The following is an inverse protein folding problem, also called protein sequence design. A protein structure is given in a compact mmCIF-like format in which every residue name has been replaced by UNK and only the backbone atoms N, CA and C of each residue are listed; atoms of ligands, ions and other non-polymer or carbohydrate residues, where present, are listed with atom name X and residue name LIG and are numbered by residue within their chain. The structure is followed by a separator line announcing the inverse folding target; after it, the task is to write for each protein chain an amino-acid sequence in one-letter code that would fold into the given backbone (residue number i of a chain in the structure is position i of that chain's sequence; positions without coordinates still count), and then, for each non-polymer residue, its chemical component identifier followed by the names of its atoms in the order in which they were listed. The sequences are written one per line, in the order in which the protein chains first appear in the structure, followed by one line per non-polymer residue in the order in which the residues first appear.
data_IF_490279228322
#
_entry.id   IF_490279228322
#
_cell.length_a   1.000
_cell.length_b   1.000
_cell.length_c   1.000
_cell.angle_alpha   90.00
_cell.angle_beta   90.00
_cell.angle_gamma   90.00
#
_symmetry.space_group_name_H-M   'P 1'
#
loop_
_entity.id
_entity.type
_entity.pdbx_description
1 polymer ?
#
# COMPACT_ATOMS: atom_id res chain seq x y z
N UNK A 1 -5.20 0.29 -11.70
CA UNK A 1 -4.78 1.09 -10.76
C UNK A 1 -5.94 0.95 -9.85
N UNK A 2 -5.73 0.43 -8.67
CA UNK A 2 -7.19 0.66 -7.78
C UNK A 2 -6.54 1.96 -7.03
N UNK A 3 -7.94 2.80 -6.16
CA UNK A 3 -7.23 3.74 -5.19
C UNK A 3 -8.07 3.51 -4.42
N UNK A 4 -7.82 2.88 -2.99
CA UNK A 4 -9.17 2.62 -1.93
C UNK A 4 -8.88 3.97 -1.06
N UNK A 5 -8.18 4.78 -1.19
CA UNK A 5 -8.55 6.62 -0.65
C UNK A 5 -8.35 6.19 1.05
N UNK A 6 -7.38 4.82 1.64
CA UNK A 6 -7.11 4.91 2.99
C UNK A 6 -8.82 4.17 3.72
N UNK A 7 -9.79 3.69 3.34
CA UNK A 7 -10.51 3.26 3.80
C UNK A 7 -11.13 2.09 3.78
N UNK A 8 -10.12 1.29 3.71
CA UNK A 8 -10.19 -0.66 4.52
C UNK A 8 -9.34 -1.00 5.68
N UNK A 9 -9.85 -2.11 6.19
CA UNK A 9 -9.12 -2.61 7.04
C UNK A 9 -8.00 -3.68 6.81
N UNK A 10 -7.06 -3.82 7.34
CA UNK A 10 -5.80 -4.35 6.65
C UNK A 10 -6.57 -5.94 6.31
N UNK A 11 -7.15 -6.44 7.17
CA UNK A 11 -7.74 -8.24 6.67
C UNK A 11 -8.97 -7.95 5.59
N UNK A 12 -9.48 -6.37 5.47
CA UNK A 12 -10.45 -6.42 4.24
C UNK A 12 -9.58 -6.43 2.87
N UNK A 13 -8.61 -5.62 2.99
CA UNK A 13 -7.22 -5.18 2.35
C UNK A 13 -6.94 -6.06 1.42
N UNK A 14 -6.46 -7.30 2.56
CA UNK A 14 -5.96 -8.58 2.05
C UNK A 14 -6.54 -9.82 1.04
N UNK A 15 -7.89 -9.67 1.63
CA UNK A 15 -9.04 -10.36 0.79
C UNK A 15 -9.05 -9.74 -0.52
N UNK A 16 -9.66 -8.38 -0.89
CA UNK A 16 -9.55 -7.59 -2.13
C UNK A 16 -7.77 -7.56 -2.82
N UNK A 17 -7.13 -7.53 -2.12
CA UNK A 17 -6.03 -7.46 -3.33
C UNK A 17 -6.07 -8.74 -4.09
N UNK A 18 -6.31 -10.29 -3.57
CA UNK A 18 -6.11 -11.33 -3.68
C UNK A 18 -7.46 -11.53 -4.93
N UNK A 19 -8.50 -10.97 -4.59
CA UNK A 19 -9.64 -11.07 -5.44
C UNK A 19 -8.85 -10.18 -6.83
N UNK A 20 -8.18 -8.93 -6.66
CA UNK A 20 -7.82 -7.77 -7.13
C UNK A 20 -6.44 -8.36 -8.51
N UNK A 21 -5.86 -9.86 -8.14
CA UNK A 21 -4.87 -10.16 -8.95
C UNK A 21 -5.45 -10.99 -9.92
N UNK A 22 -6.63 -11.70 -9.88
CA UNK A 22 -7.60 -11.93 -11.10
C UNK A 22 -7.74 -10.90 -12.51
N UNK A 23 -7.92 -9.79 -12.63
CA UNK A 23 -7.71 -8.81 -13.35
C UNK A 23 -7.09 -7.76 -13.93
N UNK A 24 -5.40 -8.22 -13.35
CA UNK A 24 -3.83 -7.33 -13.81
C UNK A 24 -3.88 -6.26 -13.22
N UNK A 25 -4.53 -6.10 -12.16
CA UNK A 25 -4.22 -4.71 -11.43
C UNK A 25 -2.82 -4.48 -10.96
N UNK A 26 -2.09 -3.96 -11.42
CA UNK A 26 -0.30 -3.29 -11.19
C UNK A 26 -0.51 -3.10 -9.94
N UNK A 27 -1.11 -1.70 -8.92
CA UNK A 27 -1.35 -2.01 -7.57
C UNK A 27 -2.39 -1.47 -6.94
N UNK A 28 -2.73 -1.51 -6.21
CA UNK A 28 -3.41 -0.90 -4.97
C UNK A 28 -2.78 0.68 -4.14
N UNK A 29 -3.29 1.77 -4.39
CA UNK A 29 -3.28 2.55 -3.80
C UNK A 29 -3.99 2.97 -2.19
N UNK A 30 -3.08 3.80 -1.80
CA UNK A 30 -3.67 4.03 -0.25
C UNK A 30 -4.99 2.82 0.07
N UNK A 31 -4.77 1.55 0.61
CA UNK A 31 -5.42 0.68 1.18
C UNK A 31 -5.89 0.98 2.38
N UNK A 32 -5.07 1.11 3.41
CA UNK A 32 -5.39 1.60 4.66
C UNK A 32 -4.67 2.86 5.24
N UNK A 33 -5.11 3.26 6.73
CA UNK A 33 -4.80 4.83 7.06
C UNK A 33 -3.06 4.63 6.76
N UNK A 34 -2.12 5.60 6.51
CA UNK A 34 -1.29 5.83 6.23
C UNK A 34 -0.48 5.35 7.80
N UNK A 35 -0.57 5.70 8.78
CA UNK A 35 0.28 6.04 10.36
C UNK A 35 0.01 4.21 10.07
N UNK A 36 -0.28 3.14 10.08
CA UNK A 36 -0.26 1.83 10.28
C UNK A 36 0.64 0.91 9.45
N UNK A 37 1.65 1.37 9.49
CA UNK A 37 3.18 0.71 9.19
C UNK A 37 3.28 -0.51 9.23
N UNK A 38 2.82 -1.32 10.16
CA UNK A 38 2.87 -2.40 10.14
C UNK A 38 1.79 -3.71 9.51
N UNK A 39 0.55 -2.94 9.29
CA UNK A 39 -0.60 -3.14 8.45
C UNK A 39 -0.52 -3.46 7.10
N UNK A 40 0.59 -2.20 7.15
CA UNK A 40 1.54 -2.21 5.48
C UNK A 40 2.07 -3.12 5.10
N UNK A 41 2.57 -3.45 5.77
CA UNK A 41 3.56 -4.45 6.13
C UNK A 41 2.96 -5.88 5.46
N UNK A 42 2.09 -6.37 6.33
CA UNK A 42 1.49 -7.60 6.54
C UNK A 42 0.35 -7.44 4.89
N UNK A 43 -0.17 -6.70 4.40
CA UNK A 43 -0.31 -6.65 3.05
C UNK A 43 0.34 -6.30 2.51
N UNK A 44 1.55 -6.38 2.14
CA UNK A 44 2.61 -6.20 1.34
C UNK A 44 2.33 -7.98 0.65
N UNK A 45 2.91 -8.53 2.00
CA UNK A 45 3.16 -9.61 2.16
C UNK A 45 2.32 -10.84 1.98
N UNK A 46 0.92 -10.72 2.56
CA UNK A 46 -0.05 -11.45 2.40
C UNK A 46 -1.31 -11.57 1.36
N UNK A 47 -0.82 -10.05 0.69
CA UNK A 47 -2.13 -9.48 -0.37
C UNK A 47 -1.43 -9.96 -1.88
N UNK A 48 -0.27 -10.10 -2.13
CA UNK A 48 0.31 -10.35 -3.08
C UNK A 48 -0.20 -9.46 -4.31
N UNK A 49 -0.36 -8.30 -4.05
CA UNK A 49 -0.65 -7.17 -4.67
C UNK A 49 0.11 -5.94 -4.41
N UNK A 50 1.01 -5.38 -5.26
CA UNK A 50 1.97 -4.41 -5.24
C UNK A 50 1.29 -3.00 -4.32
N UNK A 51 1.93 -2.12 -3.37
CA UNK A 51 1.13 -1.38 -2.58
C UNK A 51 1.37 0.10 -2.54
N UNK A 52 0.67 1.39 -3.46
CA UNK A 52 1.23 2.50 -3.31
C UNK A 52 0.95 2.89 -2.40
N UNK A 53 1.62 4.33 -2.00
CA UNK A 53 1.28 4.90 -0.70
C UNK A 53 2.36 6.55 -0.72
N UNK A 54 1.64 7.51 -0.35
CA UNK A 54 2.90 8.86 -0.03
C UNK A 54 2.00 10.37 -0.29
N UNK A 55 0.60 10.04 -0.54
CA UNK A 55 -0.26 11.24 -0.83
C UNK A 55 -0.23 12.09 0.52
N UNK A 56 -0.63 11.48 1.66
CA UNK A 56 -0.91 11.62 2.49
C UNK A 56 0.52 11.40 3.95
N UNK A 57 1.82 11.60 3.26
CA UNK A 57 2.80 11.67 4.08
C UNK A 57 3.56 12.93 3.85
N UNK A 58 3.84 13.37 5.34
CA UNK A 58 4.10 15.02 4.90
C UNK A 58 5.68 15.63 5.20
N UNK A 59 6.08 14.18 5.67
CA UNK A 59 7.76 14.48 6.38
C UNK A 59 9.12 13.34 5.83
N UNK A 60 10.35 14.03 5.04
CA UNK A 60 10.78 12.75 4.80
C UNK A 60 11.25 11.56 5.81
N UNK A 61 10.81 11.81 7.11
CA UNK A 61 10.65 10.87 8.37
C UNK A 61 9.68 9.89 7.60
N UNK A 62 8.51 9.83 7.52
CA UNK A 62 7.48 9.34 7.09
C UNK A 62 7.76 8.26 6.00
N UNK A 63 8.19 8.88 4.56
CA UNK A 63 8.85 8.59 3.75
C UNK A 63 10.17 7.17 3.91
N UNK A 64 10.86 8.24 5.14
CA UNK A 64 12.02 7.16 5.48
C UNK A 64 11.99 5.52 5.96
N UNK A 65 10.96 6.41 6.82
CA UNK A 65 9.80 4.54 7.69
C UNK A 65 9.59 4.09 6.86
N UNK A 66 8.28 3.86 5.87
CA UNK A 66 7.95 3.49 4.50
C UNK A 66 9.05 2.55 3.88
N UNK A 67 10.33 3.29 3.63
CA UNK A 67 11.16 2.56 2.48
C UNK A 67 11.93 1.50 3.20
N UNK A 68 11.65 1.94 4.82
CA UNK A 68 12.93 1.17 5.36
C UNK A 68 12.37 -0.48 5.69
N UNK A 69 11.11 -0.33 5.55
CA UNK A 69 10.23 -1.28 5.75
C UNK A 69 10.07 -2.19 4.68
N UNK A 70 10.45 -1.88 3.69
CA UNK A 70 10.16 -2.72 2.20
C UNK A 70 8.48 -2.34 1.87
N UNK A 71 7.79 -1.22 2.24
CA UNK A 71 6.28 -1.70 2.09
C UNK A 71 6.01 -0.99 0.92
N UNK A 72 6.99 -0.12 0.49
CA UNK A 72 7.03 0.99 -0.63
C UNK A 72 7.87 0.29 -2.05
N UNK A 73 7.77 -0.05 -3.02
CA UNK A 73 8.53 -0.83 -3.80
C UNK A 73 9.17 0.43 -4.78
N UNK A 74 10.18 0.37 -5.25
CA UNK A 74 10.64 1.89 -5.99
C UNK A 74 9.89 2.04 -6.89
N UNK A 75 9.22 1.46 -8.08
CA UNK A 75 8.36 1.84 -8.84
C UNK A 75 6.95 2.69 -8.60
N UNK A 76 6.73 2.47 -7.24
CA UNK A 76 5.61 3.32 -6.68
C UNK A 76 5.75 4.72 -6.01
N UNK A 77 6.91 5.23 -6.02
CA UNK A 77 7.51 5.97 -4.94
C UNK A 77 7.32 7.35 -6.19
N UNK A 78 7.09 6.79 -7.59
CA UNK A 78 7.83 8.05 -8.70
C UNK A 78 7.08 8.33 -9.21
N UNK A 79 5.46 7.84 -9.01
CA UNK A 79 4.21 8.01 -9.71
C UNK A 79 2.98 9.49 -8.74
N UNK A 80 3.87 9.60 -7.97
CA UNK A 80 3.07 10.96 -6.56
C UNK A 80 3.33 12.27 -7.37
#
# INVERSE_FOLDING_TARGET
MVDANMKWTVETVIKVAKELNKFNVLWLEEPTIPDDYDGYGRISKEGGLAIAAGENLHTIYEFQNMISREILSLNQMLLI
#
